data_IF_385996429377
#
_entry.id   IF_385996429377
#
_cell.length_a   1.000
_cell.length_b   1.000
_cell.length_c   1.000
_cell.angle_alpha   90.00
_cell.angle_beta   90.00
_cell.angle_gamma   90.00
#
_symmetry.space_group_name_H-M   'P 1'
#
loop_
_entity.id
_entity.type
_entity.pdbx_description
1 polymer ?
#
# COMPACT_ATOMS: atom_id res chain seq x y z
N UNK A 1 -10.99 9.63 -19.71
CA UNK A 1 -11.61 10.36 -18.67
C UNK A 1 -9.87 9.33 -17.60
N UNK A 2 -9.82 10.43 -16.88
CA UNK A 2 -8.98 9.93 -15.47
C UNK A 2 -8.73 8.69 -15.17
N UNK A 3 -7.56 8.16 -15.61
CA UNK A 3 -6.88 6.93 -14.68
C UNK A 3 -6.68 7.65 -13.13
N UNK A 4 -7.15 7.57 -12.37
CA UNK A 4 -6.80 8.14 -11.05
C UNK A 4 -6.35 6.63 -10.59
N UNK A 5 -4.95 7.13 -9.77
CA UNK A 5 -4.03 6.34 -8.89
C UNK A 5 -4.26 6.53 -7.07
N UNK A 6 -4.26 5.59 -7.14
CA UNK A 6 -4.45 5.38 -5.50
C UNK A 6 -3.54 6.01 -4.42
N UNK A 7 -3.35 6.55 -3.62
CA UNK A 7 -2.35 7.26 -2.55
C UNK A 7 -2.73 6.67 -1.66
N UNK A 8 -1.77 5.52 -0.40
CA UNK A 8 -1.44 5.06 0.61
C UNK A 8 -0.79 6.15 1.25
N UNK A 9 -0.59 6.38 2.47
CA UNK A 9 0.23 6.97 3.47
C UNK A 9 0.57 6.03 4.33
N UNK A 10 1.71 5.69 4.38
CA UNK A 10 2.55 5.19 5.27
C UNK A 10 3.20 5.82 6.84
N UNK A 11 2.93 5.39 7.82
CA UNK A 11 3.69 6.32 8.74
C UNK A 11 4.62 5.02 9.60
N UNK A 12 5.96 5.43 10.10
CA UNK A 12 6.53 4.34 10.69
C UNK A 12 7.21 5.41 12.02
N UNK A 13 7.90 4.45 13.19
CA UNK A 13 8.94 4.99 13.85
C UNK A 13 10.31 4.24 13.82
N UNK A 14 10.16 3.78 12.12
CA UNK A 14 11.38 2.87 11.66
C UNK A 14 11.55 3.14 10.33
N UNK A 15 11.83 4.31 9.85
CA UNK A 15 11.69 4.64 8.80
C UNK A 15 12.54 3.76 7.39
N UNK A 16 14.06 3.89 8.17
CA UNK A 16 14.59 3.11 7.46
C UNK A 16 14.84 1.87 6.74
N UNK A 17 14.32 0.95 8.03
CA UNK A 17 14.17 -0.38 7.76
C UNK A 17 12.60 -0.74 7.24
N UNK A 18 11.54 -0.14 7.81
CA UNK A 18 10.52 -0.40 6.98
C UNK A 18 10.31 0.07 5.30
N UNK A 19 10.69 1.32 5.38
CA UNK A 19 10.92 1.67 4.17
C UNK A 19 11.11 0.85 3.26
N UNK A 20 12.32 -0.64 3.19
CA UNK A 20 13.15 -1.08 2.60
C UNK A 20 11.91 -2.36 2.51
N UNK A 21 10.97 -2.39 3.89
CA UNK A 21 10.32 -3.73 3.82
C UNK A 21 9.09 -3.38 3.09
N UNK A 22 8.51 -2.45 3.03
CA UNK A 22 7.18 -1.84 2.15
C UNK A 22 7.61 -1.51 0.72
N UNK A 23 9.10 -1.66 0.38
CA UNK A 23 9.02 -1.43 -1.07
C UNK A 23 9.43 -2.55 -1.37
N UNK A 24 9.86 -3.63 -0.67
CA UNK A 24 9.93 -5.27 -1.09
C UNK A 24 8.74 -6.03 -1.34
N UNK A 25 7.61 -5.39 0.03
CA UNK A 25 6.72 -6.21 -0.60
C UNK A 25 5.24 -5.73 -1.69
N UNK A 26 5.72 -4.20 -1.77
CA UNK A 26 5.29 -3.78 -2.92
C UNK A 26 5.89 -4.62 -4.23
N UNK A 27 6.99 -4.61 -4.23
CA UNK A 27 7.95 -4.89 -5.35
C UNK A 27 7.21 -6.92 -5.87
N UNK A 28 6.98 -7.98 -4.36
CA UNK A 28 6.07 -8.53 -4.39
C UNK A 28 5.17 -8.50 -4.88
N UNK A 29 4.16 -7.55 -4.42
CA UNK A 29 2.59 -8.00 -5.00
C UNK A 29 2.68 -7.43 -6.26
N UNK A 30 3.57 -6.49 -6.76
CA UNK A 30 3.15 -6.19 -8.71
C UNK A 30 3.92 -7.19 -8.94
N UNK A 31 4.78 -8.34 -9.26
CA UNK A 31 5.26 -9.45 -9.63
C UNK A 31 4.47 -10.21 -9.15
N UNK A 32 3.59 -10.65 -8.08
CA UNK A 32 2.58 -11.58 -7.87
C UNK A 32 1.21 -10.88 -9.13
N UNK A 33 0.62 -9.85 -9.44
CA UNK A 33 -0.34 -9.21 -10.23
C UNK A 33 0.24 -9.58 -11.58
N UNK A 34 1.21 -9.39 -11.75
CA UNK A 34 2.01 -9.41 -13.33
C UNK A 34 1.85 -8.23 -14.08
N UNK A 35 2.32 -6.97 -13.02
CA UNK A 35 2.49 -5.80 -13.48
C UNK A 35 3.89 -5.44 -13.25
N UNK A 36 4.75 -4.75 -13.52
CA UNK A 36 6.01 -3.49 -13.57
C UNK A 36 5.47 -1.85 -13.82
N UNK A 37 6.23 -1.84 -13.15
CA UNK A 37 6.01 -0.52 -12.43
C UNK A 37 4.71 -0.01 -12.21
N UNK A 38 4.59 -0.61 -11.43
CA UNK A 38 2.77 -0.21 -10.53
C UNK A 38 3.04 0.51 -9.36
N UNK A 39 3.88 1.16 -8.87
CA UNK A 39 4.35 1.67 -7.88
C UNK A 39 5.12 3.02 -7.74
N UNK A 40 4.88 3.81 -7.22
CA UNK A 40 6.13 5.07 -6.66
C UNK A 40 6.27 4.90 -5.08
N UNK A 41 7.39 5.17 -4.66
CA UNK A 41 7.58 5.77 -3.01
C UNK A 41 7.66 7.29 -3.14
N UNK A 42 7.28 8.28 -2.65
CA UNK A 42 7.41 9.00 -2.56
C UNK A 42 9.03 9.46 -0.94
N UNK A 43 9.84 10.67 -0.94
CA UNK A 43 10.77 10.83 0.48
C UNK A 43 9.45 10.83 1.24
N UNK A 44 9.95 10.70 2.67
CA UNK A 44 9.60 11.08 3.55
C UNK A 44 9.44 12.28 3.97
N UNK A 45 8.35 12.30 5.13
CA UNK A 45 8.23 13.65 5.56
C UNK A 45 8.27 13.21 7.05
N UNK A 46 9.48 13.70 7.97
CA UNK A 46 9.27 13.50 9.42
C UNK A 46 8.59 15.07 10.25
N UNK A 47 8.08 14.16 11.43
CA UNK A 47 7.53 14.74 12.27
C UNK A 47 6.95 14.25 13.39
N UNK A 48 7.17 14.78 14.85
CA UNK A 48 7.64 14.07 16.01
C UNK A 48 7.98 12.52 16.36
N UNK A 49 9.28 12.36 15.65
CA UNK A 49 9.63 11.25 16.04
C UNK A 49 8.54 10.02 14.69
N UNK A 50 8.15 10.28 14.02
CA UNK A 50 7.38 9.56 12.92
C UNK A 50 7.90 9.96 11.59
N UNK A 51 7.78 8.98 10.36
CA UNK A 51 8.16 9.04 9.18
C UNK A 51 6.48 8.77 8.41
N UNK A 52 6.92 9.92 7.37
CA UNK A 52 5.49 9.98 6.90
C UNK A 52 5.72 9.74 5.21
N UNK A 53 5.30 8.71 4.50
CA UNK A 53 5.78 8.70 2.91
C UNK A 53 4.43 8.10 2.09
N UNK A 54 4.33 8.30 1.36
CA UNK A 54 3.23 8.07 0.31
C UNK A 54 3.71 7.09 -0.78
N UNK A 55 2.68 6.01 -1.38
CA UNK A 55 2.49 5.10 -2.04
C UNK A 55 2.07 5.43 -3.29
N UNK A 56 2.08 5.36 -4.51
CA UNK A 56 1.12 5.72 -5.48
C UNK A 56 0.77 4.30 -6.07
N UNK A 57 0.06 3.98 -6.13
CA UNK A 57 -0.28 2.85 -6.67
C UNK A 57 -1.00 3.45 -8.10
N UNK A 58 -0.44 2.84 -9.01
CA UNK A 58 -0.90 3.16 -10.72
C UNK A 58 -2.48 2.49 -10.44
N UNK A 59 -3.10 2.87 -11.66
CA UNK A 59 -4.57 2.02 -11.80
C UNK A 59 -4.48 0.72 -12.15
N UNK A 60 -3.44 0.41 -12.89
CA UNK A 60 -2.89 -0.85 -14.06
C UNK A 60 -2.52 -1.81 -12.63
N UNK A 61 -1.92 -1.48 -11.75
CA UNK A 61 -1.31 -2.35 -10.29
C UNK A 61 -2.75 -3.00 -9.70
N UNK A 62 -3.28 -1.55 -9.49
CA UNK A 62 -4.58 -1.44 -8.41
C UNK A 62 -5.51 -2.58 -9.33
N UNK A 63 -5.64 -2.41 -10.51
CA UNK A 63 -6.98 -3.30 -11.14
C UNK A 63 -6.31 -4.48 -11.07
N UNK A 64 -4.79 -4.54 -10.93
CA UNK A 64 -4.57 -6.29 -11.10
C UNK A 64 -4.87 -6.76 -10.07
N UNK A 65 -4.55 -6.07 -8.81
CA UNK A 65 -4.91 -6.46 -6.97
C UNK A 65 -6.66 -6.85 -6.91
N UNK A 66 -7.52 -6.03 -7.69
CA UNK A 66 -8.69 -6.28 -7.64
C UNK A 66 -9.15 -7.98 -8.18
N UNK A 67 -8.70 -7.73 -9.10
CA UNK A 67 -8.61 -9.02 -10.12
C UNK A 67 -7.99 -9.74 -9.46
N UNK A 68 -7.25 -10.15 -9.03
CA UNK A 68 -6.09 -11.39 -8.65
C UNK A 68 -6.40 -11.63 -6.90
N UNK A 69 -6.92 -10.44 -5.98
CA UNK A 69 -6.72 -10.48 -4.84
C UNK A 69 -8.25 -10.50 -4.56
N UNK A 70 -8.91 -10.44 -5.18
CA UNK A 70 -10.38 -9.75 -4.89
C UNK A 70 -10.92 -10.08 -3.46
N UNK A 71 -10.97 -11.44 -3.79
CA UNK A 71 -11.58 -12.36 -2.74
C UNK A 71 -10.76 -11.80 -1.26
N UNK A 72 -9.83 -12.15 -0.89
CA UNK A 72 -9.09 -11.73 0.04
C UNK A 72 -9.46 -10.23 0.80
N UNK A 73 -9.60 -9.33 -0.49
CA UNK A 73 -10.07 -7.79 -0.09
C UNK A 73 -11.04 -7.88 0.81
N UNK A 74 -12.03 -8.38 -0.21
CA UNK A 74 -13.44 -8.35 0.79
C UNK A 74 -13.84 -9.18 1.50
N UNK A 75 -12.65 -9.72 1.94
CA UNK A 75 -12.71 -10.63 3.39
C UNK A 75 -11.86 -10.08 4.48
N UNK A 76 -11.18 -9.10 3.96
CA UNK A 76 -10.33 -8.33 5.20
C UNK A 76 -11.36 -7.03 5.73
N UNK A 77 -11.47 -6.96 7.28
CA UNK A 77 -11.78 -5.98 8.03
C UNK A 77 -12.39 -5.12 7.26
N UNK A 78 -13.37 -4.18 7.51
CA UNK A 78 -13.86 -3.52 6.97
C UNK A 78 -15.43 -2.89 6.76
N UNK A 79 -15.80 -1.84 6.85
CA UNK A 79 -17.43 -1.97 6.59
C UNK A 79 -17.65 -1.30 4.74
N UNK A 80 -16.59 -0.69 4.01
CA UNK A 80 -16.60 0.17 3.36
C UNK A 80 -15.43 -0.66 2.35
N UNK A 81 -15.42 -0.78 1.04
CA UNK A 81 -14.03 -1.29 0.57
C UNK A 81 -12.95 -0.64 0.71
N UNK A 82 -12.95 0.61 0.74
CA UNK A 82 -11.68 1.28 0.89
C UNK A 82 -11.08 0.80 2.73
N UNK A 83 -12.15 0.78 3.29
CA UNK A 83 -11.53 -0.20 4.77
C UNK A 83 -10.91 -1.36 4.24
N UNK A 84 -11.73 -1.80 3.22
CA UNK A 84 -10.83 -3.43 3.42
C UNK A 84 -9.93 -3.45 2.41
N UNK A 85 -9.15 -2.49 2.00
CA UNK A 85 -8.26 -2.44 0.94
C UNK A 85 -6.83 -2.23 2.22
N UNK A 86 -7.17 -0.87 3.13
CA UNK A 86 -6.15 -0.65 3.38
C UNK A 86 -6.13 -1.48 4.62
N UNK A 87 -7.06 -1.80 5.30
CA UNK A 87 -6.43 -3.31 5.84
C UNK A 87 -5.82 -4.46 5.37
N UNK A 88 -6.09 -5.17 3.75
CA UNK A 88 -5.47 -5.60 3.20
C UNK A 88 -4.44 -5.28 3.43
N UNK A 89 -3.82 -4.21 2.66
CA UNK A 89 -2.40 -3.41 2.83
C UNK A 89 -1.67 -3.87 4.12
N UNK A 90 -2.58 -3.37 4.94
CA UNK A 90 -1.49 -3.38 6.51
C UNK A 90 -1.54 -4.84 6.70
N UNK A 91 -2.08 -5.56 6.26
CA UNK A 91 -2.08 -6.78 7.07
C UNK A 91 -0.91 -7.84 5.87
N UNK A 92 -0.49 -7.36 4.29
CA UNK A 92 0.37 -7.69 3.75
C UNK A 92 1.74 -7.12 4.22
N UNK A 93 1.41 -5.62 4.52
CA UNK A 93 3.17 -5.73 4.95
C UNK A 93 3.22 -6.02 5.95
N UNK A 94 2.39 -6.13 6.98
CA UNK A 94 3.09 -7.16 8.09
C UNK A 94 3.20 -8.35 8.48
N UNK A 95 2.64 -9.15 7.05
CA UNK A 95 3.04 -10.11 7.22
C UNK A 95 4.61 -10.60 6.34
N UNK A 96 4.90 -9.40 5.80
CA UNK A 96 6.02 -8.96 4.70
C UNK A 96 7.36 -8.22 6.05
N UNK A 97 6.94 -8.48 7.76
CA UNK A 97 7.31 -8.13 8.53
C UNK A 97 7.36 -6.44 8.89
N UNK A 98 6.75 -5.39 8.03
CA UNK A 98 6.74 -4.18 8.36
C UNK A 98 5.36 -4.14 8.98
N UNK A 99 5.74 -3.61 10.20
CA UNK A 99 4.59 -2.97 11.06
C UNK A 99 4.34 -1.65 11.08
N UNK A 100 3.61 -0.98 10.08
CA UNK A 100 3.69 -0.01 9.80
C UNK A 100 1.99 0.27 9.68
N UNK A 101 1.47 1.99 9.70
CA UNK A 101 0.48 2.53 10.05
C UNK A 101 0.24 2.79 8.39
N UNK A 102 -1.07 2.43 7.80
CA UNK A 102 -1.26 2.80 6.41
C UNK A 102 -2.79 3.63 6.46
N UNK A 103 -2.78 4.44 5.38
CA UNK A 103 -4.08 5.26 5.09
C UNK A 103 -4.26 5.72 4.02
N UNK A 104 -5.59 5.47 3.56
CA UNK A 104 -5.64 5.93 2.20
C UNK A 104 -5.84 7.90 2.37
N UNK A 105 -5.30 8.11 0.99
CA UNK A 105 -5.19 9.32 1.10
C UNK A 105 -6.63 9.98 -0.08
N UNK A 106 -7.23 10.43 0.14
CA UNK A 106 -8.05 10.82 -0.78
C UNK A 106 -8.21 11.89 -1.29
N UNK A 107 -8.75 12.65 -2.24
CA UNK A 107 -8.42 14.03 -3.29
C UNK A 107 -9.38 14.76 -2.72
#
# INVERSE_FOLDING_TARGET
MNSRSTILEIATTKYETDRELVSSAMDSLQTLCGVKDGFLISNPMERFGWAFFKILVKMELLSAIQLKLGDQITRSKGKKPEEKFVNFMTNFFEYKNAKVKVKLIED
#
